data_IF_219534713480
#
_entry.id   IF_219534713480
#
_cell.length_a   1.000
_cell.length_b   1.000
_cell.length_c   1.000
_cell.angle_alpha   90.00
_cell.angle_beta   90.00
_cell.angle_gamma   90.00
#
_symmetry.space_group_name_H-M   'P 1'
#
loop_
_entity.id
_entity.type
_entity.pdbx_description
1 polymer ?
#
# COMPACT_ATOMS: atom_id res chain seq x y z
N UNK A 1 2.45 -11.02 1.74
CA UNK A 1 0.98 -10.61 3.30
C UNK A 1 0.41 -9.49 3.43
N UNK A 2 0.91 -8.14 2.95
CA UNK A 2 0.11 -7.33 2.07
C UNK A 2 -1.22 -7.57 2.09
N UNK A 3 -1.51 -8.23 0.68
CA UNK A 3 -2.86 -9.00 0.45
C UNK A 3 -3.58 -9.32 1.35
N UNK A 4 -3.16 -10.86 1.64
CA UNK A 4 -4.22 -11.02 3.26
C UNK A 4 -4.39 -10.36 4.03
N UNK A 5 -3.78 -8.74 4.68
CA UNK A 5 -4.44 -7.62 5.76
C UNK A 5 -5.17 -7.05 4.89
N UNK A 6 -5.02 -6.74 3.19
CA UNK A 6 -6.18 -6.28 2.99
C UNK A 6 -7.48 -6.87 3.03
N UNK A 7 -7.63 -8.63 3.05
CA UNK A 7 -8.72 -9.18 3.03
C UNK A 7 -9.48 -9.38 4.67
N UNK A 8 -8.85 -9.18 5.35
CA UNK A 8 -8.82 -9.83 6.59
C UNK A 8 -10.00 -8.23 6.83
N UNK A 9 -9.18 -7.04 6.56
CA UNK A 9 -9.93 -5.91 7.12
C UNK A 9 -9.22 -5.04 8.28
N UNK A 10 -7.60 -5.45 8.62
CA UNK A 10 -6.48 -4.98 9.21
C UNK A 10 -5.81 -3.69 8.36
N UNK A 11 -6.45 -2.90 8.21
CA UNK A 11 -5.37 -1.47 7.02
C UNK A 11 -4.52 -1.23 7.49
N UNK A 12 -4.36 -1.16 8.93
CA UNK A 12 -3.32 -0.10 9.64
C UNK A 12 -2.14 -1.21 9.25
N UNK A 13 -1.90 -2.78 9.88
CA UNK A 13 -1.23 -3.65 9.71
C UNK A 13 -0.39 -3.81 7.76
N UNK A 14 -1.48 -3.61 7.04
CA UNK A 14 -1.10 -3.27 5.89
C UNK A 14 -0.58 -2.79 5.37
N UNK A 15 -0.78 -1.23 5.82
CA UNK A 15 0.14 -0.37 5.32
C UNK A 15 1.24 0.17 6.11
N UNK A 16 1.63 -0.70 7.32
CA UNK A 16 2.95 -0.64 7.63
C UNK A 16 3.86 -1.62 6.72
N UNK A 17 3.04 -3.28 6.55
CA UNK A 17 3.91 -3.79 5.64
C UNK A 17 3.92 -3.46 4.80
N UNK A 18 3.34 -2.29 3.93
CA UNK A 18 3.55 -1.57 2.61
C UNK A 18 4.75 -0.59 2.45
N UNK A 19 4.45 -0.17 3.22
CA UNK A 19 5.77 1.06 3.84
C UNK A 19 7.11 0.36 4.10
N UNK A 20 7.22 -0.59 4.64
CA UNK A 20 8.58 -1.73 4.88
C UNK A 20 8.83 -2.13 3.38
N UNK A 21 7.81 -2.55 2.65
CA UNK A 21 8.24 -3.25 0.92
C UNK A 21 8.65 -1.49 0.17
N UNK A 22 8.05 -0.84 0.43
CA UNK A 22 8.15 0.33 -0.27
C UNK A 22 9.56 1.06 0.13
N UNK A 23 9.87 0.72 1.18
CA UNK A 23 11.31 1.31 1.76
C UNK A 23 12.51 0.83 1.51
N UNK A 24 12.24 -0.65 0.64
CA UNK A 24 13.44 -1.83 0.08
C UNK A 24 13.27 -1.37 -1.28
N UNK A 25 14.34 -1.22 -2.07
CA UNK A 25 14.00 -1.00 -3.82
C UNK A 25 13.91 -2.84 -4.31
N UNK A 26 12.28 -2.85 -4.15
CA UNK A 26 11.73 -4.03 -4.52
C UNK A 26 11.19 -3.82 -6.31
N UNK A 27 10.50 -4.88 -6.62
CA UNK A 27 9.16 -4.44 -7.76
C UNK A 27 7.72 -3.92 -7.52
N UNK A 28 7.46 -3.72 -6.10
CA UNK A 28 6.37 -2.91 -5.71
C UNK A 28 6.88 -1.12 -5.81
N UNK A 29 5.69 -0.86 -6.30
CA UNK A 29 5.69 0.89 -6.86
C UNK A 29 4.51 1.02 -6.57
N UNK A 30 4.46 2.29 -5.73
CA UNK A 30 3.20 3.27 -5.39
C UNK A 30 1.92 2.67 -6.65
N UNK A 31 2.35 3.00 -7.99
CA UNK A 31 1.42 2.82 -9.21
C UNK A 31 0.99 1.29 -9.27
N UNK A 32 1.90 0.55 -8.82
CA UNK A 32 1.18 -0.69 -8.94
C UNK A 32 0.30 -0.90 -8.05
N UNK A 33 0.37 -0.92 -6.66
CA UNK A 33 -0.59 -0.58 -5.89
C UNK A 33 -1.51 0.05 -6.40
N UNK A 34 -2.05 1.33 -7.12
CA UNK A 34 -3.15 1.98 -7.54
C UNK A 34 -3.70 1.18 -8.38
N UNK A 35 -3.16 0.24 -9.10
CA UNK A 35 -3.64 -0.61 -10.28
C UNK A 35 -4.40 -1.51 -9.83
N UNK A 36 -3.62 -2.56 -8.30
CA UNK A 36 -4.45 -3.55 -8.41
C UNK A 36 -6.19 -3.56 -7.12
N UNK A 37 -6.51 -4.07 -7.97
CA UNK A 37 -8.29 -3.85 -6.75
C UNK A 37 -8.26 -4.25 -5.78
N UNK A 38 -7.04 -5.36 -5.04
CA UNK A 38 -7.25 -5.36 -3.77
C UNK A 38 -6.69 -4.16 -2.83
N UNK A 39 -6.28 -3.62 -3.39
CA UNK A 39 -5.85 -1.60 -2.61
C UNK A 39 -6.87 -0.88 -2.75
N UNK A 40 -7.57 -1.28 -3.93
CA UNK A 40 -8.86 -0.18 -4.06
C UNK A 40 -9.71 0.23 -3.27
N UNK A 41 -9.89 -0.77 -1.83
CA UNK A 41 -10.67 -0.40 -0.96
C UNK A 41 -10.06 0.17 0.35
N UNK A 42 -8.16 0.64 0.11
CA UNK A 42 -7.24 1.21 0.97
C UNK A 42 -7.11 2.19 0.23
N UNK A 43 -7.43 2.29 -1.00
CA UNK A 43 -7.41 4.19 -1.28
C UNK A 43 -8.09 4.95 -0.59
N UNK A 44 -9.18 4.44 -0.11
CA UNK A 44 -10.53 5.67 0.91
C UNK A 44 -8.94 5.86 1.96
N UNK A 45 -8.30 5.27 2.79
CA UNK A 45 -7.60 5.51 3.97
C UNK A 45 -6.48 6.77 3.50
N UNK A 46 -6.83 7.73 4.42
CA UNK A 46 -5.87 8.85 4.30
C UNK A 46 -4.10 8.76 4.27
N UNK A 47 -4.30 7.47 5.32
CA UNK A 47 -2.59 6.72 5.46
C UNK A 47 -2.35 6.27 4.30
N UNK A 48 -3.23 5.43 3.58
CA UNK A 48 -2.82 4.66 2.57
C UNK A 48 -2.41 5.94 0.78
N UNK A 49 -3.00 6.84 1.41
CA UNK A 49 -3.22 7.96 -0.19
C UNK A 49 -1.58 8.57 0.06
N UNK A 50 -1.32 9.36 1.68
CA UNK A 50 -0.10 9.52 2.24
C UNK A 50 0.95 8.59 1.83
N UNK A 51 1.13 7.84 2.13
CA UNK A 51 2.31 6.46 1.89
C UNK A 51 2.65 6.68 0.39
N UNK A 52 1.49 6.38 -0.24
CA UNK A 52 1.89 6.48 -2.11
C UNK A 52 2.14 7.74 -2.04
N UNK A 53 1.71 9.17 -2.13
CA UNK A 53 2.25 10.41 -2.53
C UNK A 53 4.09 10.06 -1.92
N UNK A 54 4.22 9.87 -0.64
CA UNK A 54 5.85 9.94 -0.57
C UNK A 54 6.28 9.09 -0.93
N UNK A 55 5.94 7.74 -1.72
CA UNK A 55 7.29 7.23 -2.77
C UNK A 55 7.00 7.38 -4.16
N UNK A 56 5.43 7.76 -4.68
CA UNK A 56 5.37 8.21 -5.66
C UNK A 56 6.60 8.92 -6.50
N UNK A 57 6.93 10.44 -5.45
CA UNK A 57 7.97 11.22 -5.93
C UNK A 57 9.63 10.47 -6.21
N UNK A 58 9.84 9.07 -6.20
CA UNK A 58 10.97 8.81 -6.13
C UNK A 58 11.37 8.13 -7.95
#
# INVERSE_FOLDING_TARGET
MAQIYSIVGEYDLAIDELEYVLSIPSWCTPALLRADPIFAPMQELPRFVALLEKYDSK
#
